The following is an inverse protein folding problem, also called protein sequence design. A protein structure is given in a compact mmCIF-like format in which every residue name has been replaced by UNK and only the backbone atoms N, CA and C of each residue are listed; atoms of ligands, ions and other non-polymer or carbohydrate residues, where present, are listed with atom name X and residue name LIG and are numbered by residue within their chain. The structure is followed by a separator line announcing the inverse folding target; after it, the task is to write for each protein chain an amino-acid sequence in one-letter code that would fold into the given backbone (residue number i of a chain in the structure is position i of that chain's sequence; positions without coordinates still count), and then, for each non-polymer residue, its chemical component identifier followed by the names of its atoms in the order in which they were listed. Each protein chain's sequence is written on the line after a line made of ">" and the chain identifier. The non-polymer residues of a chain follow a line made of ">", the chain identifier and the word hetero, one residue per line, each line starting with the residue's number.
data_IF_379734196914
#
_entry.id   IF_379734196914
#
_cell.length_a   1.000
_cell.length_b   1.000
_cell.length_c   1.000
_cell.angle_alpha   90.00
_cell.angle_beta   90.00
_cell.angle_gamma   90.00
#
_symmetry.space_group_name_H-M   'P 1'
#
loop_
_entity.id
_entity.type
_entity.pdbx_description
1 polymer ?
#
# COMPACT_ATOMS: atom_id res chain seq x y z
N UNK A 1 26.76 -79.19 47.84
CA UNK A 1 26.40 -78.89 46.52
C UNK A 1 27.30 -79.21 45.40
N UNK A 2 27.03 -79.74 44.13
CA UNK A 2 28.11 -80.82 43.23
C UNK A 2 28.35 -79.61 42.06
N UNK A 3 29.84 -79.52 41.86
CA UNK A 3 30.32 -78.78 40.70
C UNK A 3 29.22 -78.88 39.21
N UNK A 4 28.98 -80.03 39.60
CA UNK A 4 27.83 -80.21 37.92
C UNK A 4 26.79 -79.11 38.44
N UNK A 5 25.52 -79.49 39.20
CA UNK A 5 24.66 -78.16 39.63
C UNK A 5 25.31 -76.83 39.50
N UNK A 6 26.47 -76.11 39.76
CA UNK A 6 26.60 -74.85 39.95
C UNK A 6 27.39 -74.59 38.23
N UNK A 7 27.72 -75.38 37.90
CA UNK A 7 27.92 -74.95 36.18
C UNK A 7 26.53 -75.10 35.09
N UNK A 8 25.54 -76.07 35.54
CA UNK A 8 24.18 -75.63 35.42
C UNK A 8 23.58 -74.55 35.61
N UNK A 9 23.47 -74.33 36.72
CA UNK A 9 23.17 -72.94 37.05
C UNK A 9 23.63 -71.31 36.33
N UNK A 10 24.88 -71.50 36.03
CA UNK A 10 25.46 -70.33 34.90
C UNK A 10 25.21 -70.68 34.12
N UNK A 11 25.26 -71.68 33.52
CA UNK A 11 24.84 -71.70 31.63
C UNK A 11 23.35 -71.29 31.75
N UNK A 12 22.14 -72.09 32.74
CA UNK A 12 21.24 -71.18 32.89
C UNK A 12 20.83 -69.27 32.81
N UNK A 13 21.92 -69.17 33.61
CA UNK A 13 22.09 -67.82 34.06
C UNK A 13 22.44 -67.13 32.54
N UNK A 14 23.32 -67.60 32.12
CA UNK A 14 23.86 -66.79 30.87
C UNK A 14 22.84 -67.01 30.16
N UNK A 15 21.87 -67.99 29.41
CA UNK A 15 21.33 -68.51 28.65
C UNK A 15 19.84 -67.18 28.96
N UNK A 16 19.30 -67.25 29.91
CA UNK A 16 18.19 -66.05 30.25
C UNK A 16 18.59 -64.78 30.12
N UNK A 17 19.65 -64.48 30.24
CA UNK A 17 20.40 -62.73 30.51
C UNK A 17 20.24 -62.78 28.73
N UNK A 18 20.58 -63.41 27.98
CA UNK A 18 20.77 -63.15 26.55
C UNK A 18 19.19 -63.11 25.84
N UNK A 19 18.87 -64.51 26.24
CA UNK A 19 17.32 -64.54 25.62
C UNK A 19 16.70 -63.14 26.02
N UNK A 20 16.54 -62.31 27.34
CA UNK A 20 15.57 -61.81 28.02
C UNK A 20 16.34 -59.97 27.34
N UNK A 21 17.88 -59.85 27.08
CA UNK A 21 18.33 -58.98 26.31
C UNK A 21 18.00 -59.16 24.60
N UNK A 22 18.15 -59.98 24.10
CA UNK A 22 17.84 -60.14 22.45
C UNK A 22 15.94 -60.10 22.20
N UNK A 23 15.12 -60.51 23.28
CA UNK A 23 13.75 -60.04 23.16
C UNK A 23 13.67 -59.16 23.13
N UNK A 24 14.13 -57.70 23.85
CA UNK A 24 13.87 -56.47 24.63
C UNK A 24 14.27 -55.98 23.15
N UNK A 25 15.69 -56.25 22.73
CA UNK A 25 16.38 -55.73 21.28
C UNK A 25 15.15 -55.65 20.47
N UNK A 26 14.91 -56.54 19.99
CA UNK A 26 13.71 -57.20 18.66
C UNK A 26 12.44 -56.18 19.49
N UNK A 27 11.91 -56.46 19.78
CA UNK A 27 10.76 -55.20 20.78
C UNK A 27 11.10 -53.96 20.62
N UNK A 28 12.22 -53.20 21.09
CA UNK A 28 12.59 -52.20 20.52
C UNK A 28 12.86 -51.62 19.28
N UNK A 29 13.55 -52.78 18.32
CA UNK A 29 13.65 -52.23 16.88
C UNK A 29 12.41 -52.44 16.22
N UNK A 30 11.39 -53.21 16.58
CA UNK A 30 10.02 -53.01 16.25
C UNK A 30 9.49 -51.62 16.40
N UNK A 31 9.52 -51.49 17.18
CA UNK A 31 8.79 -50.35 18.21
C UNK A 31 9.44 -49.19 17.30
N UNK A 32 10.44 -48.56 16.99
CA UNK A 32 11.63 -48.37 16.31
C UNK A 32 11.01 -47.84 14.82
N UNK A 33 10.82 -48.94 13.99
CA UNK A 33 10.32 -49.25 13.04
C UNK A 33 8.79 -48.96 12.34
N UNK A 34 8.09 -49.02 13.59
CA UNK A 34 6.34 -48.56 13.32
C UNK A 34 6.60 -47.13 13.73
N UNK A 35 7.04 -46.12 14.80
CA UNK A 35 7.22 -44.84 15.04
C UNK A 35 7.84 -44.37 13.44
N UNK A 36 9.12 -44.63 13.24
CA UNK A 36 9.66 -44.52 11.88
C UNK A 36 8.34 -44.52 10.87
N UNK A 37 7.70 -45.59 10.67
CA UNK A 37 6.64 -45.98 9.19
C UNK A 37 5.28 -44.85 9.65
N UNK A 38 5.53 -44.35 11.06
CA UNK A 38 4.10 -43.37 11.61
C UNK A 38 4.48 -41.56 11.40
N UNK A 39 5.77 -42.04 11.24
CA UNK A 39 6.25 -40.24 10.88
C UNK A 39 6.25 -39.68 11.95
N UNK A 40 6.07 -40.15 13.17
CA UNK A 40 5.77 -39.33 14.61
C UNK A 40 6.80 -38.08 14.97
N UNK A 41 8.65 -38.69 14.32
CA UNK A 41 8.94 -37.79 14.73
C UNK A 41 8.95 -35.67 13.97
N UNK A 42 8.37 -36.41 12.59
CA UNK A 42 7.79 -35.19 11.23
C UNK A 42 6.72 -34.49 12.10
N UNK A 43 5.59 -35.47 12.53
CA UNK A 43 4.55 -34.43 13.31
C UNK A 43 4.97 -33.86 14.21
N UNK A 44 5.62 -34.16 14.99
CA UNK A 44 6.14 -33.26 15.97
C UNK A 44 7.04 -32.24 15.77
N UNK A 45 7.71 -32.25 14.74
CA UNK A 45 8.59 -31.36 13.83
C UNK A 45 7.48 -30.00 13.53
N UNK A 46 6.55 -30.59 12.65
CA UNK A 46 5.75 -29.63 12.45
C UNK A 46 4.45 -29.03 13.43
N UNK A 47 4.64 -29.36 14.76
CA UNK A 47 3.72 -29.04 15.60
C UNK A 47 4.42 -27.82 16.19
N UNK A 48 5.69 -28.15 16.15
CA UNK A 48 6.99 -26.95 16.44
C UNK A 48 7.10 -25.83 15.55
N UNK A 49 6.97 -26.32 14.57
CA UNK A 49 6.92 -25.13 13.49
C UNK A 49 5.42 -24.25 13.70
N UNK A 50 4.47 -25.25 13.66
CA UNK A 50 3.10 -24.68 13.54
C UNK A 50 2.84 -24.02 14.84
N UNK A 51 3.09 -22.57 14.44
CA UNK A 51 3.30 -21.53 15.63
C UNK A 51 1.61 -21.54 16.17
N UNK A 52 1.26 -21.69 17.56
CA UNK A 52 -0.03 -21.90 17.94
C UNK A 52 -0.88 -20.28 17.27
N UNK A 53 -2.17 -20.20 16.81
CA UNK A 53 -2.18 -18.95 16.26
C UNK A 53 -2.63 -18.08 17.75
N UNK A 54 -2.52 -16.58 17.26
CA UNK A 54 -2.49 -15.92 18.47
C UNK A 54 -3.84 -15.53 18.62
N UNK A 55 -4.23 -15.89 19.65
CA UNK A 55 -6.07 -15.40 20.16
C UNK A 55 -5.76 -14.07 19.86
N UNK A 56 -6.21 -13.43 19.45
CA UNK A 56 -6.59 -11.58 18.88
C UNK A 56 -7.46 -11.28 20.41
N UNK A 57 -6.86 -10.17 21.13
CA UNK A 57 -8.07 -9.97 22.26
C UNK A 57 -9.01 -9.27 21.55
N UNK A 58 -10.08 -9.08 21.88
CA UNK A 58 -11.26 -8.33 20.93
C UNK A 58 -10.98 -7.06 21.73
N UNK A 59 -11.61 -5.92 21.75
CA UNK A 59 -11.62 -4.38 22.10
C UNK A 59 -12.70 -4.85 23.11
N UNK A 60 -13.03 -3.98 24.18
CA UNK A 60 -13.26 -3.60 25.44
C UNK A 60 -14.56 -2.87 24.91
N UNK A 61 -16.15 -3.10 24.52
CA UNK A 61 -17.23 -2.17 24.52
C UNK A 61 -17.68 -1.02 25.25
N UNK A 62 -17.40 0.33 24.64
CA UNK A 62 -17.40 1.39 25.43
C UNK A 62 -19.41 0.88 25.50
N UNK A 63 -19.43 1.27 26.96
CA UNK A 63 -21.28 1.97 27.13
C UNK A 63 -21.54 3.04 26.11
N UNK A 64 -23.05 3.34 25.92
CA UNK A 64 -23.51 4.63 25.03
C UNK A 64 -23.51 5.59 26.49
N UNK A 65 -23.14 6.96 26.47
CA UNK A 65 -23.10 8.23 26.90
C UNK A 65 -24.66 8.28 26.49
N UNK A 66 -25.75 8.50 27.47
CA UNK A 66 -26.99 8.93 27.33
C UNK A 66 -27.20 10.22 26.22
N UNK A 67 -28.07 10.06 25.75
CA UNK A 67 -28.62 11.68 24.89
C UNK A 67 -28.41 13.00 25.73
N UNK A 68 -27.72 13.57 25.03
CA UNK A 68 -28.52 15.50 25.50
C UNK A 68 -29.37 15.51 25.68
N UNK A 69 -30.33 16.18 25.97
CA UNK A 69 -31.54 17.27 26.08
C UNK A 69 -31.71 18.06 24.57
N UNK A 70 -32.46 17.95 23.90
CA UNK A 70 -32.14 19.27 22.57
C UNK A 70 -32.58 20.63 22.75
N UNK A 71 -31.41 21.11 23.00
CA UNK A 71 -31.46 22.73 23.21
C UNK A 71 -31.62 23.06 21.76
N UNK A 72 -32.33 24.19 21.44
CA UNK A 72 -32.79 24.87 20.24
C UNK A 72 -32.18 25.90 20.29
N UNK A 73 -30.42 26.00 19.88
CA UNK A 73 -29.69 27.05 19.38
C UNK A 73 -30.64 28.37 18.11
N UNK A 74 -30.30 28.94 18.51
CA UNK A 74 -30.86 30.44 17.27
C UNK A 74 -29.82 31.28 17.30
N UNK A 75 -28.79 31.35 15.93
CA UNK A 75 -28.14 31.43 15.54
C UNK A 75 -28.29 33.02 14.79
N UNK A 76 -27.81 34.07 14.71
CA UNK A 76 -28.33 35.11 13.68
C UNK A 76 -27.18 34.59 12.54
N UNK A 77 -28.07 34.35 11.56
CA UNK A 77 -27.45 34.16 10.68
C UNK A 77 -27.31 35.75 9.64
N UNK A 78 -26.18 36.06 9.38
CA UNK A 78 -25.73 37.21 8.21
C UNK A 78 -25.70 36.68 6.64
N UNK A 79 -26.65 36.48 6.11
CA UNK A 79 -26.04 36.07 4.65
C UNK A 79 -24.85 36.88 4.07
N UNK A 80 -24.04 35.78 3.34
CA UNK A 80 -22.96 36.34 2.82
C UNK A 80 -23.80 36.99 1.31
N UNK A 81 -23.65 38.61 0.99
CA UNK A 81 -23.58 38.81 -0.07
C UNK A 81 -23.76 38.01 -1.49
N UNK A 82 -24.98 37.76 -2.49
CA UNK A 82 -25.30 37.14 -3.04
C UNK A 82 -23.92 37.11 -4.20
N UNK A 83 -23.37 35.57 -4.19
CA UNK A 83 -22.53 35.54 -5.46
C UNK A 83 -23.06 36.32 -7.05
N UNK A 84 -22.44 37.27 -7.16
CA UNK A 84 -22.73 37.83 -8.02
C UNK A 84 -22.09 36.85 -9.40
N UNK A 85 -22.92 36.52 -10.42
CA UNK A 85 -23.00 35.50 -11.20
C UNK A 85 -21.46 34.80 -11.75
N UNK A 86 -21.28 33.54 -11.65
CA UNK A 86 -20.09 33.19 -12.34
C UNK A 86 -19.22 34.16 -13.35
N UNK A 87 -18.50 34.99 -13.27
CA UNK A 87 -18.13 35.68 -14.41
C UNK A 87 -16.98 34.81 -14.91
N UNK A 88 -17.30 33.58 -15.84
CA UNK A 88 -16.52 32.87 -16.74
C UNK A 88 -16.78 33.51 -18.31
N UNK A 89 -15.36 33.52 -19.06
CA UNK A 89 -15.43 33.77 -20.42
C UNK A 89 -16.12 32.55 -21.32
N UNK A 90 -17.14 32.87 -22.10
CA UNK A 90 -17.82 32.30 -22.80
C UNK A 90 -16.97 31.77 -24.20
N UNK A 91 -16.23 30.44 -23.91
CA UNK A 91 -15.56 29.91 -25.35
C UNK A 91 -16.62 29.05 -26.65
N UNK A 92 -16.18 29.68 -27.74
CA UNK A 92 -14.86 29.84 -27.76
C UNK A 92 -14.63 31.77 -28.36
N UNK A 93 -13.53 31.79 -28.09
CA UNK A 93 -12.87 33.26 -28.29
C UNK A 93 -12.83 33.21 -29.90
N UNK A 94 -13.67 34.53 -30.83
CA UNK A 94 -12.94 34.85 -31.63
C UNK A 94 -12.47 36.09 -31.79
N UNK A 95 -11.36 36.16 -32.51
CA UNK A 95 -10.87 37.90 -32.91
C UNK A 95 -11.86 38.32 -34.69
N UNK A 96 -12.43 39.24 -33.98
CA UNK A 96 -13.10 40.33 -34.52
C UNK A 96 -12.32 41.52 -35.77
N UNK A 97 -11.55 41.68 -35.41
CA UNK A 97 -10.68 42.86 -35.63
C UNK A 97 -9.31 42.81 -35.64
N UNK A 98 -8.26 42.06 -36.41
CA UNK A 98 -7.29 42.19 -36.27
C UNK A 98 -6.25 43.64 -35.96
N UNK A 99 -6.71 44.62 -36.63
CA UNK A 99 -6.19 45.77 -36.50
C UNK A 99 -6.56 46.29 -35.21
N UNK A 100 -6.87 45.69 -34.02
CA UNK A 100 -6.98 46.08 -33.00
C UNK A 100 -5.48 45.74 -31.73
N UNK A 101 -4.52 44.75 -32.65
CA UNK A 101 -3.44 44.05 -32.24
C UNK A 101 -2.46 45.19 -31.66
N UNK A 102 -2.05 45.28 -30.56
CA UNK A 102 -1.00 46.43 -30.41
C UNK A 102 0.51 44.95 -30.21
N UNK A 103 1.62 45.40 -31.07
CA UNK A 103 2.86 45.04 -30.69
C UNK A 103 4.10 45.30 -29.81
N UNK A 104 4.69 45.51 -29.14
CA UNK A 104 5.70 45.27 -28.61
C UNK A 104 7.02 45.46 -29.68
N UNK A 105 8.12 46.24 -29.00
CA UNK A 105 8.83 47.03 -29.69
C UNK A 105 10.08 45.74 -30.97
N UNK A 106 10.33 46.02 -32.10
CA UNK A 106 10.53 45.44 -32.86
C UNK A 106 11.91 44.69 -32.04
N UNK A 107 12.57 43.39 -32.45
CA UNK A 107 13.24 42.09 -31.99
C UNK A 107 14.00 42.16 -33.61
N UNK A 108 15.17 41.72 -32.87
CA UNK A 108 16.20 41.46 -34.32
C UNK A 108 17.09 40.29 -33.78
N UNK A 109 16.82 39.13 -34.13
CA UNK A 109 17.62 38.13 -34.17
C UNK A 109 18.14 37.49 -35.03
N UNK A 110 19.82 37.64 -34.82
CA UNK A 110 20.75 36.86 -36.29
C UNK A 110 20.66 35.54 -35.99
N UNK A 111 20.87 34.79 -36.98
CA UNK A 111 21.22 33.34 -36.91
C UNK A 111 22.44 33.23 -36.30
N UNK A 112 22.94 32.00 -36.41
CA UNK A 112 24.25 31.56 -35.46
C UNK A 112 25.55 31.74 -36.77
N UNK A 113 24.40 31.31 -37.53
CA UNK A 113 25.93 31.62 -38.93
C UNK A 113 26.13 32.84 -39.35
N UNK A 114 25.30 34.07 -38.77
CA UNK A 114 25.15 35.50 -39.05
C UNK A 114 25.01 35.83 -40.24
N UNK A 115 23.97 35.28 -41.38
CA UNK A 115 23.70 35.45 -42.38
C UNK A 115 22.69 35.70 -42.54
N UNK A 116 21.45 35.26 -41.80
CA UNK A 116 19.92 35.97 -41.98
C UNK A 116 19.62 36.82 -40.18
N UNK A 117 19.22 37.94 -40.72
CA UNK A 117 18.27 38.45 -38.97
C UNK A 117 16.77 38.58 -39.24
N UNK A 118 16.08 38.32 -38.30
CA UNK A 118 14.64 37.53 -38.21
C UNK A 118 14.38 38.91 -37.25
N UNK A 119 13.83 39.84 -37.99
CA UNK A 119 12.73 40.56 -36.92
C UNK A 119 11.66 39.88 -36.95
N UNK A 120 11.29 40.28 -35.69
CA UNK A 120 9.85 39.51 -34.78
C UNK A 120 9.17 40.78 -34.20
N UNK A 121 7.99 41.04 -33.95
CA UNK A 121 7.41 42.15 -33.51
C UNK A 121 6.39 41.45 -32.52
N UNK A 122 6.97 41.45 -31.24
CA UNK A 122 6.09 40.55 -29.89
C UNK A 122 4.76 40.86 -30.23
N UNK A 123 4.05 40.02 -29.48
CA UNK A 123 2.58 40.47 -29.36
C UNK A 123 1.81 40.85 -27.79
N UNK A 124 2.15 42.41 -27.78
CA UNK A 124 1.60 43.42 -26.49
C UNK A 124 -0.10 43.23 -25.87
N UNK A 125 -1.21 42.95 -26.77
CA UNK A 125 -2.45 42.51 -26.46
C UNK A 125 -3.54 42.33 -28.15
N UNK A 126 -4.15 41.59 -27.57
CA UNK A 126 -5.26 40.86 -28.41
C UNK A 126 -6.49 41.59 -28.06
N UNK A 127 -7.64 42.02 -28.55
CA UNK A 127 -8.74 42.34 -27.87
C UNK A 127 -10.06 41.25 -29.24
N UNK A 128 -10.48 40.06 -28.72
CA UNK A 128 -10.96 38.73 -28.21
C UNK A 128 -12.80 39.25 -28.26
N UNK A 129 -13.35 38.71 -28.79
CA UNK A 129 -14.77 38.72 -28.25
C UNK A 129 -15.29 36.99 -27.95
N UNK A 130 -15.89 36.41 -26.94
CA UNK A 130 -16.40 35.47 -26.39
C UNK A 130 -17.93 35.41 -27.09
N UNK A 131 -18.34 33.79 -27.34
CA UNK A 131 -19.50 33.25 -27.74
C UNK A 131 -20.87 33.78 -27.55
N UNK A 132 -21.11 35.34 -26.05
CA UNK A 132 -21.87 35.71 -25.80
C UNK A 132 -21.88 37.28 -26.10
N UNK A 133 -20.70 37.37 -26.72
CA UNK A 133 -20.27 38.72 -27.46
C UNK A 133 -19.37 39.64 -26.32
N UNK A 134 -18.98 39.08 -25.55
CA UNK A 134 -18.32 40.23 -24.36
C UNK A 134 -16.93 40.04 -25.30
N UNK A 135 -16.30 41.86 -24.97
CA UNK A 135 -15.05 41.76 -25.32
C UNK A 135 -14.28 41.67 -24.24
N UNK A 136 -13.31 40.73 -24.69
CA UNK A 136 -12.07 39.84 -23.62
C UNK A 136 -10.65 40.41 -24.71
N UNK A 137 -9.96 41.73 -23.13
CA UNK A 137 -8.36 41.96 -23.58
C UNK A 137 -7.26 41.18 -23.22
N UNK A 138 -6.71 40.08 -23.87
CA UNK A 138 -5.55 39.34 -23.17
C UNK A 138 -4.14 40.46 -23.55
N UNK A 139 -3.39 40.67 -22.56
CA UNK A 139 -2.31 41.63 -22.30
C UNK A 139 -1.33 41.02 -21.85
N UNK A 140 -0.49 40.63 -23.05
CA UNK A 140 0.99 39.94 -22.86
C UNK A 140 2.69 40.92 -22.38
N UNK A 141 3.16 40.37 -21.69
CA UNK A 141 4.48 41.30 -20.85
C UNK A 141 5.09 40.94 -22.06
N UNK A 142 6.44 41.99 -22.22
CA UNK A 142 7.39 41.60 -23.08
C UNK A 142 8.27 40.71 -22.72
N UNK A 143 8.44 39.85 -23.64
CA UNK A 143 9.31 38.88 -23.80
C UNK A 143 10.60 39.42 -23.28
N UNK A 144 11.46 38.49 -22.83
CA UNK A 144 12.98 39.35 -22.49
C UNK A 144 13.88 39.17 -23.46
#
# INVERSE_FOLDING_TARGET
>A
MSLASERAAIRAGVTNSRTSSGAAERRATGQRIVAERRGESVVEDLNRLQRPARTVRTLRSVPAVGGVPALRGRGSYVAPPPATGGGGIASPLTETNYALREFHDSRYFTTVDGIFVWQIDPPKKFVMEDANGATVEQIFAEPA
#
